data_IF_286717248372
#
_entry.id   IF_286717248372
#
_cell.length_a   1.000
_cell.length_b   1.000
_cell.length_c   1.000
_cell.angle_alpha   90.00
_cell.angle_beta   90.00
_cell.angle_gamma   90.00
#
_symmetry.space_group_name_H-M   'P 1'
#
loop_
_entity.id
_entity.type
_entity.pdbx_description
1 polymer ?
#
# COMPACT_ATOMS: atom_id res chain seq x y z
N UNK A 1 17.97 -16.35 18.63
CA UNK A 1 17.41 -15.29 19.05
C UNK A 1 16.44 -14.85 17.78
N UNK A 2 15.58 -14.77 17.97
CA UNK A 2 14.49 -14.03 16.62
C UNK A 2 14.01 -12.36 16.71
N UNK A 3 14.84 -11.71 17.59
CA UNK A 3 14.54 -9.88 17.74
C UNK A 3 13.07 -9.97 18.28
N UNK A 4 12.80 -10.94 19.38
CA UNK A 4 11.25 -10.67 19.59
C UNK A 4 10.10 -10.44 18.24
N UNK A 5 10.12 -10.72 17.52
CA UNK A 5 9.18 -11.02 16.24
C UNK A 5 8.20 -12.00 16.87
N UNK A 6 6.97 -11.62 17.59
CA UNK A 6 5.56 -12.35 17.57
C UNK A 6 4.99 -12.72 16.20
N UNK A 7 4.45 -13.83 15.56
CA UNK A 7 3.52 -14.16 14.58
C UNK A 7 1.98 -14.57 15.25
N UNK A 8 1.40 -14.41 14.51
CA UNK A 8 0.25 -14.14 14.64
C UNK A 8 -1.27 -14.39 13.45
N UNK A 9 -1.62 -15.22 13.63
CA UNK A 9 -3.45 -15.34 13.25
C UNK A 9 -3.98 -14.21 13.09
N UNK A 10 -4.28 -13.33 12.05
CA UNK A 10 -4.90 -11.55 12.57
C UNK A 10 -5.74 -11.18 10.96
N UNK A 11 -6.32 -10.82 11.27
CA UNK A 11 -7.55 -10.22 9.98
C UNK A 11 -6.84 -8.84 9.92
N UNK A 12 -6.58 -8.14 11.14
CA UNK A 12 -6.11 -6.27 11.13
C UNK A 12 -5.02 -6.29 9.86
N UNK A 13 -4.85 -4.77 9.37
CA UNK A 13 -3.84 -4.41 8.95
C UNK A 13 -2.69 -3.83 9.43
N UNK A 14 -2.53 -3.16 10.77
CA UNK A 14 -1.94 -2.92 11.61
C UNK A 14 -1.70 -3.43 12.99
N UNK A 15 -0.44 -4.37 12.56
CA UNK A 15 -0.07 -5.31 13.83
C UNK A 15 0.56 -4.43 14.54
N UNK A 16 0.84 -4.69 16.16
CA UNK A 16 1.91 -3.56 16.69
C UNK A 16 3.59 -3.96 16.32
N UNK A 17 4.34 -3.12 17.02
CA UNK A 17 5.52 -3.43 17.34
C UNK A 17 6.35 -4.70 17.56
N UNK A 18 6.93 -4.79 16.74
CA UNK A 18 6.96 -6.50 16.95
C UNK A 18 6.36 -7.79 16.64
N UNK A 19 5.24 -7.46 16.38
CA UNK A 19 3.79 -8.70 16.00
C UNK A 19 3.87 -8.92 14.04
N UNK A 20 3.78 -9.78 13.35
CA UNK A 20 3.70 -10.21 12.59
C UNK A 20 2.04 -10.47 12.41
N UNK A 21 1.56 -9.78 11.86
CA UNK A 21 0.32 -10.96 10.82
C UNK A 21 0.11 -11.47 9.64
N UNK A 22 -0.62 -13.03 10.25
CA UNK A 22 -0.40 -13.68 8.81
C UNK A 22 -1.87 -13.75 8.71
N UNK A 23 -1.52 -14.43 7.17
CA UNK A 23 -3.26 -15.26 7.01
C UNK A 23 -3.01 -16.22 5.97
N UNK A 24 -4.06 -17.34 5.82
CA UNK A 24 -3.45 -18.55 4.43
C UNK A 24 -4.50 -18.38 3.91
N UNK A 25 -4.21 -18.47 2.53
CA UNK A 25 -5.12 -18.42 1.16
C UNK A 25 -5.13 -19.85 1.00
N UNK A 26 -5.83 -20.74 0.54
CA UNK A 26 -6.15 -21.58 -0.37
C UNK A 26 -6.14 -21.02 -2.04
N UNK A 27 -6.89 -19.97 -2.51
CA UNK A 27 -6.96 -19.32 -3.80
C UNK A 27 -6.32 -17.87 -3.51
N UNK A 28 -5.55 -17.76 -4.52
CA UNK A 28 -5.34 -16.33 -4.66
C UNK A 28 -6.41 -15.10 -5.01
N UNK A 29 -7.42 -15.40 -5.35
CA UNK A 29 -8.71 -14.69 -5.80
C UNK A 29 -9.81 -14.50 -4.76
N UNK A 30 -8.99 -15.02 -3.65
CA UNK A 30 -10.23 -14.59 -1.94
C UNK A 30 -8.75 -13.17 -1.69
N UNK A 31 -8.14 -13.73 -1.55
CA UNK A 31 -6.57 -12.72 -1.17
C UNK A 31 -6.58 -11.18 -1.70
N UNK A 32 -6.94 -11.41 -3.50
CA UNK A 32 -7.19 -10.49 -4.00
C UNK A 32 -8.65 -9.61 -3.69
N UNK A 33 -9.64 -10.23 -4.06
CA UNK A 33 -10.69 -9.80 -3.73
C UNK A 33 -10.58 -8.84 -2.15
N UNK A 34 -10.35 -9.98 -0.98
CA UNK A 34 -9.84 -9.06 0.49
C UNK A 34 -9.19 -7.55 0.07
N UNK A 35 -8.18 -7.98 -0.32
CA UNK A 35 -7.40 -6.24 -0.73
C UNK A 35 -7.93 -4.86 -1.69
N UNK A 36 -9.09 -5.51 -2.50
CA UNK A 36 -9.85 -4.91 -3.65
C UNK A 36 -10.49 -3.78 -2.36
N UNK A 37 -11.31 -4.92 -1.47
CA UNK A 37 -12.15 -4.28 -0.64
C UNK A 37 -11.37 -3.39 0.30
N UNK A 38 -10.61 -3.54 0.73
CA UNK A 38 -9.74 -2.85 1.43
C UNK A 38 -8.82 -1.61 0.87
N UNK A 39 -8.71 -1.28 -0.36
CA UNK A 39 -8.11 -0.67 -1.20
C UNK A 39 -8.02 1.01 -0.60
N UNK A 40 -8.63 1.01 0.15
CA UNK A 40 -8.50 2.50 0.53
C UNK A 40 -7.95 2.51 1.54
N UNK A 41 -8.15 1.82 2.37
CA UNK A 41 -7.15 1.54 3.59
C UNK A 41 -5.90 1.07 3.30
N UNK A 42 -5.05 0.92 1.84
CA UNK A 42 -3.90 0.10 1.95
C UNK A 42 -3.10 1.47 0.83
N UNK A 43 -2.07 1.55 1.46
CA UNK A 43 -1.08 2.60 0.10
C UNK A 43 -0.41 2.01 -0.62
N UNK A 44 0.32 0.43 -0.36
CA UNK A 44 0.60 0.30 -1.21
C UNK A 44 1.07 -1.84 -0.54
N UNK A 45 0.94 -2.60 -1.55
CA UNK A 45 0.78 -3.67 -1.33
C UNK A 45 2.71 -4.53 -2.02
N UNK A 46 3.46 -4.94 -1.34
CA UNK A 46 4.29 -5.50 -1.68
C UNK A 46 4.99 -7.06 -2.05
N UNK A 47 5.27 -7.52 -3.27
CA UNK A 47 5.04 -9.10 -3.67
C UNK A 47 6.16 -9.67 -3.84
N UNK A 48 6.31 -10.62 -4.85
CA UNK A 48 7.61 -11.33 -5.48
C UNK A 48 6.54 -10.00 -6.94
N UNK A 49 7.95 -9.89 -7.62
CA UNK A 49 7.90 -9.77 -8.79
C UNK A 49 7.02 -10.30 -9.84
N UNK A 50 7.29 -11.63 -10.05
CA UNK A 50 6.61 -13.21 -10.83
C UNK A 50 5.38 -13.58 -9.86
N UNK A 51 4.74 -12.80 -8.93
CA UNK A 51 3.61 -13.15 -8.57
C UNK A 51 2.30 -12.50 -9.94
N UNK A 52 1.40 -13.73 -9.81
CA UNK A 52 0.42 -13.76 -10.50
C UNK A 52 -0.85 -12.81 -10.34
N UNK A 53 -0.87 -12.76 -8.96
CA UNK A 53 -1.47 -11.32 -8.35
C UNK A 53 -1.14 -9.90 -8.73
N UNK A 54 -0.37 -9.98 -9.28
CA UNK A 54 0.47 -8.17 -9.41
C UNK A 54 -0.63 -7.46 -10.75
N UNK A 55 -0.68 -8.31 -11.61
CA UNK A 55 -1.50 -7.46 -12.80
C UNK A 55 -2.84 -7.28 -12.38
N UNK A 56 -3.75 -8.09 -11.40
CA UNK A 56 -4.93 -8.43 -11.08
C UNK A 56 -5.25 -7.00 -9.85
N UNK A 57 -4.26 -6.79 -9.46
CA UNK A 57 -4.49 -5.85 -8.35
C UNK A 57 -3.94 -4.55 -8.56
N UNK A 58 -3.16 -4.35 -9.42
CA UNK A 58 -3.00 -3.08 -10.80
C UNK A 58 -4.13 -2.44 -10.93
N UNK A 59 -4.69 -3.56 -12.17
CA UNK A 59 -6.17 -3.21 -12.25
C UNK A 59 -7.19 -2.95 -11.55
N UNK A 60 -7.40 -2.80 -10.05
CA UNK A 60 -8.01 -2.58 -9.23
C UNK A 60 -7.41 -1.42 -8.71
N UNK A 61 -6.40 -0.60 -9.18
CA UNK A 61 -6.05 0.93 -9.01
C UNK A 61 -4.86 0.67 -8.31
N UNK A 62 -4.70 -0.01 -7.38
CA UNK A 62 -4.04 -0.59 -6.50
C UNK A 62 -1.96 -0.58 -6.69
N UNK A 63 -1.55 0.32 -5.69
CA UNK A 63 0.06 0.09 -6.00
C UNK A 63 0.71 -1.02 -5.82
N UNK A 64 1.28 -1.81 -6.45
CA UNK A 64 2.08 -2.99 -6.36
C UNK A 64 3.40 -2.62 -6.57
N UNK A 65 4.08 -2.92 -5.19
CA UNK A 65 5.79 -2.51 -5.06
C UNK A 65 6.45 -4.05 -5.22
N UNK A 66 7.55 -4.58 -5.86
CA UNK A 66 8.93 -5.12 -5.31
C UNK A 66 9.38 -5.20 -4.00
N UNK A 67 9.92 -6.75 -4.06
CA UNK A 67 10.37 -6.57 -2.74
C UNK A 67 11.43 -5.36 -2.11
N UNK A 68 11.74 -4.50 -1.27
CA UNK A 68 12.96 -3.51 -1.62
C UNK A 68 12.99 -2.28 -1.67
N UNK A 69 11.73 -2.06 -3.13
CA UNK A 69 11.39 -1.50 -3.68
C UNK A 69 11.07 0.03 -2.89
N UNK A 70 10.12 -0.29 -2.08
CA UNK A 70 9.34 1.08 -0.95
C UNK A 70 10.48 1.44 0.05
N UNK A 71 12.05 0.94 -0.07
CA UNK A 71 12.94 2.32 0.43
C UNK A 71 13.21 2.76 -0.11
N UNK A 72 13.39 2.82 -1.36
CA UNK A 72 13.52 3.86 -2.27
C UNK A 72 12.52 4.76 -3.14
N UNK A 73 11.33 5.42 -1.96
CA UNK A 73 10.24 6.00 -2.26
C UNK A 73 11.47 7.34 -3.52
N UNK A 74 10.15 7.61 -4.44
CA UNK A 74 10.35 8.45 -5.61
C UNK A 74 9.43 9.65 -5.25
N UNK A 75 10.01 11.23 -5.82
CA UNK A 75 8.85 12.18 -5.89
C UNK A 75 7.82 12.12 -6.34
N UNK A 76 7.33 11.10 -7.02
CA UNK A 76 5.76 10.94 -7.48
C UNK A 76 4.81 9.57 -6.55
N UNK A 77 5.90 8.90 -5.61
CA UNK A 77 5.17 7.82 -4.62
C UNK A 77 4.02 8.23 -3.34
N UNK A 78 3.33 9.03 -3.60
CA UNK A 78 2.04 9.89 -3.41
C UNK A 78 1.07 9.01 -2.50
N UNK A 79 1.02 9.50 -1.47
CA UNK A 79 0.35 7.82 -0.44
C UNK A 79 -0.78 7.90 -0.92
N UNK A 80 -1.41 9.24 -1.42
CA UNK A 80 -3.28 9.42 -1.37
C UNK A 80 -3.16 8.81 -2.91
N UNK A 81 -2.16 8.98 -3.78
CA UNK A 81 -1.72 9.48 -5.58
C UNK A 81 -2.58 10.11 -5.69
N UNK A 82 -2.54 11.39 -5.34
CA UNK A 82 -2.79 12.81 -5.76
C UNK A 82 -1.39 13.17 -5.98
N UNK A 83 -1.26 14.21 -7.06
CA UNK A 83 -0.16 14.91 -7.14
C UNK A 83 -0.19 16.56 -6.58
N UNK A 84 0.51 16.27 -5.46
CA UNK A 84 0.03 17.53 -4.59
C UNK A 84 0.64 18.52 -5.29
N UNK A 85 1.71 19.03 -5.69
CA UNK A 85 2.02 19.88 -6.46
C UNK A 85 1.01 20.92 -7.99
N UNK A 86 0.26 19.29 -8.71
CA UNK A 86 -0.77 19.69 -9.35
C UNK A 86 -2.12 20.56 -9.27
N UNK A 87 -2.58 19.54 -7.94
CA UNK A 87 -3.32 19.98 -6.88
C UNK A 87 -3.35 21.59 -6.29
N UNK A 88 -2.20 21.87 -5.69
CA UNK A 88 -1.62 23.39 -5.43
C UNK A 88 -1.53 24.54 -6.15
N UNK A 89 -1.31 24.27 -7.40
CA UNK A 89 -1.65 24.80 -8.77
C UNK A 89 -3.04 25.05 -8.88
N UNK A 90 -3.76 24.15 -8.85
CA UNK A 90 -5.50 24.31 -9.12
C UNK A 90 -5.96 25.28 -7.97
N UNK A 91 -5.13 25.60 -6.82
CA UNK A 91 -6.10 26.44 -5.74
C UNK A 91 -6.18 28.09 -6.32
N UNK A 92 -6.74 28.43 -5.69
CA UNK A 92 -6.83 30.06 -6.09
C UNK A 92 -5.77 30.60 -5.44
N UNK A 93 -5.21 31.78 -6.06
CA UNK A 93 -4.12 32.10 -5.44
C UNK A 93 -4.48 33.34 -4.08
N UNK A 94 -3.71 33.65 -3.16
CA UNK A 94 -4.55 34.18 -2.25
C UNK A 94 -4.32 35.51 -2.29
N UNK A 95 -5.12 36.77 -1.91
CA UNK A 95 -4.89 38.10 -2.36
C UNK A 95 -2.97 38.84 -1.83
N UNK A 96 -2.96 39.45 -2.68
CA UNK A 96 -2.14 39.97 -1.94
C UNK A 96 -1.96 41.57 -1.27
N UNK A 97 -1.59 41.05 0.15
CA UNK A 97 -1.45 42.10 0.53
C UNK A 97 -0.57 43.29 0.04
N UNK A 98 -1.14 44.71 0.25
CA UNK A 98 -0.15 45.64 -0.30
C UNK A 98 0.48 46.50 0.67
#
# INVERSE_FOLDING_TARGET
ENGFLLVKADEGLVSPIGTLFIERYEEASAFQALLADRKDDIQVVTMRADSASRAPLEKEGMRVASFGENQCPTLRDYADGVDTMSFLLTLPKPPVEA
#
